data_IF_627761001347
#
_entry.id   IF_627761001347
#
_cell.length_a   1.000
_cell.length_b   1.000
_cell.length_c   1.000
_cell.angle_alpha   90.00
_cell.angle_beta   90.00
_cell.angle_gamma   90.00
#
_symmetry.space_group_name_H-M   'P 1'
#
loop_
_entity.id
_entity.type
_entity.pdbx_description
1 polymer ?
#
# COMPACT_ATOMS: atom_id res chain seq x y z
N UNK A 1 22.44 69.47 35.25
CA UNK A 1 23.64 68.43 34.87
C UNK A 1 23.52 67.38 35.64
N UNK A 2 23.05 66.27 34.66
CA UNK A 2 23.86 64.70 34.80
C UNK A 2 22.22 64.45 33.60
N UNK A 3 22.56 63.66 32.50
CA UNK A 3 21.84 62.48 31.69
C UNK A 3 22.92 61.25 31.83
N UNK A 4 23.40 61.47 33.17
CA UNK A 4 23.66 59.61 33.02
C UNK A 4 23.37 58.80 34.08
N UNK A 5 21.96 58.44 33.26
CA UNK A 5 21.69 56.52 33.36
C UNK A 5 20.64 56.24 32.83
N UNK A 6 20.89 56.39 31.11
CA UNK A 6 19.94 55.82 30.38
C UNK A 6 20.76 54.74 29.91
N UNK A 7 20.52 53.55 30.45
CA UNK A 7 21.22 52.41 29.86
C UNK A 7 19.56 51.33 29.29
N UNK A 8 20.03 51.04 28.01
CA UNK A 8 19.12 50.32 27.35
C UNK A 8 19.38 48.67 27.80
N UNK A 9 19.15 47.92 28.92
CA UNK A 9 19.49 46.61 28.49
C UNK A 9 18.43 45.51 28.58
N UNK A 10 17.32 46.01 27.28
CA UNK A 10 16.25 45.46 26.95
C UNK A 10 16.61 44.46 25.65
N UNK A 11 17.67 44.07 25.40
CA UNK A 11 17.60 43.87 24.03
C UNK A 11 18.28 42.48 23.52
N UNK A 12 19.16 41.86 24.57
CA UNK A 12 20.45 40.58 24.57
C UNK A 12 19.12 39.60 24.77
N UNK A 13 18.31 39.15 25.61
CA UNK A 13 17.56 38.42 26.10
C UNK A 13 16.83 37.91 25.09
N UNK A 14 16.03 38.85 24.33
CA UNK A 14 14.79 38.50 23.38
C UNK A 14 15.59 37.30 22.48
N UNK A 15 16.37 37.89 21.88
CA UNK A 15 17.53 37.06 20.69
C UNK A 15 17.23 35.87 21.40
N UNK A 16 18.26 35.57 22.28
CA UNK A 16 18.95 34.43 22.94
C UNK A 16 18.03 33.55 22.97
N UNK A 17 16.89 33.89 23.54
CA UNK A 17 15.32 32.85 24.37
C UNK A 17 15.12 32.44 22.63
N UNK A 18 14.88 33.55 21.47
CA UNK A 18 14.17 32.89 20.48
C UNK A 18 16.05 31.80 19.21
N UNK A 19 16.94 32.23 19.88
CA UNK A 19 17.58 31.46 18.99
C UNK A 19 17.32 29.98 19.68
N UNK A 20 17.41 29.78 20.70
CA UNK A 20 17.46 28.35 21.86
C UNK A 20 16.22 27.52 21.51
N UNK A 21 15.14 28.27 21.37
CA UNK A 21 13.89 27.76 21.37
C UNK A 21 14.17 27.09 19.77
N UNK A 22 14.06 28.11 18.62
CA UNK A 22 14.44 27.22 17.36
C UNK A 22 15.42 26.26 16.88
N UNK A 23 16.29 26.12 17.92
CA UNK A 23 17.51 25.08 17.97
C UNK A 23 16.90 24.05 18.88
N UNK A 24 15.91 24.30 19.68
CA UNK A 24 15.61 23.01 20.19
C UNK A 24 13.92 22.68 19.05
N UNK A 25 13.12 23.20 18.67
CA UNK A 25 12.47 22.60 17.79
C UNK A 25 13.45 22.54 16.23
N UNK A 26 14.35 22.60 16.40
CA UNK A 26 15.06 22.12 14.92
C UNK A 26 15.63 21.07 15.22
N UNK A 27 16.50 20.61 16.93
CA UNK A 27 16.59 19.06 17.28
C UNK A 27 15.57 18.20 17.43
N UNK A 28 14.37 18.50 17.80
CA UNK A 28 13.07 17.88 17.56
C UNK A 28 12.58 17.48 16.45
N UNK A 29 12.67 17.72 15.54
CA UNK A 29 12.32 17.86 14.03
C UNK A 29 13.14 16.89 13.33
N UNK A 30 14.76 17.19 13.51
CA UNK A 30 15.89 16.10 13.29
C UNK A 30 15.24 14.41 13.61
N UNK A 31 14.75 14.49 15.44
CA UNK A 31 14.88 13.21 15.80
C UNK A 31 13.23 12.76 14.93
N UNK A 32 12.16 13.17 14.76
CA UNK A 32 10.68 12.85 14.45
C UNK A 32 11.13 12.72 12.85
N UNK A 33 12.19 13.40 12.30
CA UNK A 33 12.39 13.08 10.53
C UNK A 33 13.08 11.26 10.42
N UNK A 34 14.13 11.55 11.28
CA UNK A 34 14.69 10.33 11.38
C UNK A 34 13.42 8.69 11.61
N UNK A 35 12.80 9.29 12.73
CA UNK A 35 11.95 8.01 12.79
C UNK A 35 10.97 7.70 12.07
N UNK A 36 10.27 9.00 11.04
CA UNK A 36 9.54 9.08 10.04
C UNK A 36 10.26 7.94 8.80
N UNK A 37 11.36 8.23 8.90
CA UNK A 37 12.37 7.85 7.51
C UNK A 37 12.07 6.06 7.93
N UNK A 38 12.69 5.76 9.22
CA UNK A 38 12.89 4.16 9.40
C UNK A 38 11.40 3.94 9.42
N UNK A 39 10.24 4.19 10.09
CA UNK A 39 9.59 3.79 9.79
C UNK A 39 8.32 3.95 8.59
N UNK A 40 8.85 4.96 7.65
CA UNK A 40 8.24 4.19 6.20
C UNK A 40 9.27 3.29 5.25
N UNK A 41 10.81 2.87 5.71
CA UNK A 41 11.08 2.11 5.27
C UNK A 41 10.29 1.19 5.56
N UNK A 42 10.13 0.84 7.04
CA UNK A 42 9.77 -0.65 7.37
C UNK A 42 8.32 -1.12 7.17
N UNK A 43 7.54 -0.17 6.98
CA UNK A 43 6.41 -0.24 6.63
C UNK A 43 6.15 -0.27 4.93
N UNK A 44 7.03 0.11 4.40
CA UNK A 44 7.05 0.47 2.89
C UNK A 44 7.29 -1.40 3.07
N UNK A 45 8.35 -2.11 3.30
CA UNK A 45 9.01 -3.41 3.45
C UNK A 45 8.35 -4.25 3.27
N UNK A 46 7.13 -4.07 5.10
CA UNK A 46 6.46 -5.16 5.06
C UNK A 46 5.19 -5.26 4.33
N UNK A 47 4.62 -4.02 3.37
CA UNK A 47 3.76 -3.90 1.79
C UNK A 47 4.57 -4.80 0.86
N UNK A 48 5.68 -4.49 0.95
CA UNK A 48 6.20 -5.50 -0.24
C UNK A 48 6.47 -6.37 -0.22
N UNK A 49 6.70 -7.12 0.78
CA UNK A 49 6.72 -8.38 1.15
C UNK A 49 5.09 -8.99 1.37
N UNK A 50 4.31 -8.69 1.77
CA UNK A 50 3.18 -8.74 1.23
C UNK A 50 2.27 -9.04 -0.04
N UNK A 51 2.79 -7.61 -0.87
CA UNK A 51 2.60 -7.64 -2.65
C UNK A 51 3.20 -9.21 -3.16
N UNK A 52 4.39 -9.03 -2.53
CA UNK A 52 5.23 -10.23 -3.12
C UNK A 52 4.85 -11.19 -3.65
N UNK A 53 3.95 -12.26 -2.23
CA UNK A 53 3.83 -13.57 -1.72
C UNK A 53 3.07 -13.29 -2.24
N UNK A 54 1.55 -12.20 -2.62
CA UNK A 54 0.47 -12.09 -2.79
C UNK A 54 0.62 -12.74 -4.33
N UNK A 55 0.82 -11.49 -5.29
CA UNK A 55 1.62 -11.62 -6.74
C UNK A 55 2.24 -12.94 -6.97
N UNK A 56 2.51 -13.38 -6.44
CA UNK A 56 3.56 -14.73 -6.64
C UNK A 56 2.14 -15.58 -6.61
N UNK A 57 1.33 -15.61 -5.77
CA UNK A 57 0.51 -16.95 -5.37
C UNK A 57 -0.90 -16.11 -6.75
N UNK A 58 -0.86 -14.67 -6.90
CA UNK A 58 -1.89 -14.56 -7.76
C UNK A 58 -1.60 -14.92 -9.27
N UNK A 59 -0.04 -15.39 -9.87
CA UNK A 59 0.25 -15.32 -11.16
C UNK A 59 0.64 -16.32 -10.81
N UNK A 60 0.44 -17.43 -10.25
CA UNK A 60 0.12 -18.83 -10.07
C UNK A 60 -0.92 -19.18 -10.33
N UNK A 61 -1.90 -18.61 -9.19
CA UNK A 61 -3.54 -19.44 -10.12
C UNK A 61 -3.87 -18.74 -11.10
N UNK A 62 -3.75 -17.92 -11.25
CA UNK A 62 -4.22 -17.45 -13.17
C UNK A 62 -3.73 -18.01 -13.88
N UNK A 63 -2.24 -18.34 -13.91
CA UNK A 63 -1.86 -19.45 -14.65
C UNK A 63 -2.59 -20.92 -14.86
N UNK A 64 -2.40 -21.34 -13.70
CA UNK A 64 -3.73 -22.53 -13.68
C UNK A 64 -4.95 -22.32 -14.58
N UNK A 65 -5.60 -21.61 -13.95
CA UNK A 65 -6.96 -20.72 -14.31
C UNK A 65 -6.71 -21.17 -16.09
N UNK A 66 -5.92 -20.40 -16.45
CA UNK A 66 -5.65 -19.74 -17.86
C UNK A 66 -5.74 -20.93 -18.74
N UNK A 67 -5.09 -22.33 -18.34
CA UNK A 67 -4.06 -23.18 -18.93
C UNK A 67 -5.18 -24.19 -18.33
N UNK A 68 -5.98 -24.28 -17.74
CA UNK A 68 -7.49 -24.91 -17.50
C UNK A 68 -8.83 -24.71 -18.30
N UNK A 69 -8.44 -23.17 -18.52
CA UNK A 69 -9.57 -22.87 -19.28
C UNK A 69 -9.18 -23.80 -21.35
N UNK A 70 -7.76 -23.71 -21.39
CA UNK A 70 -7.32 -24.20 -22.82
C UNK A 70 -7.37 -25.13 -22.86
N UNK A 71 -7.41 -26.22 -21.55
CA UNK A 71 -7.45 -27.43 -21.98
C UNK A 71 -8.79 -28.32 -21.73
N UNK A 72 -9.61 -27.65 -21.25
CA UNK A 72 -11.44 -27.68 -21.53
C UNK A 72 -12.02 -27.27 -23.33
N UNK A 73 -11.47 -26.32 -23.39
CA UNK A 73 -11.51 -25.43 -24.77
C UNK A 73 -11.24 -26.33 -26.03
N UNK A 74 -10.28 -26.97 -25.92
CA UNK A 74 -9.67 -27.95 -27.07
C UNK A 74 -10.33 -29.69 -26.82
N UNK A 75 -10.54 -29.46 -25.27
CA UNK A 75 -11.38 -30.92 -25.02
C UNK A 75 -12.67 -31.26 -25.74
N UNK A 76 -13.80 -30.09 -25.30
CA UNK A 76 -15.00 -29.50 -26.23
C UNK A 76 -14.85 -29.24 -27.66
N UNK A 77 -13.77 -28.26 -28.05
CA UNK A 77 -13.32 -28.11 -29.64
C UNK A 77 -13.43 -29.34 -30.04
N UNK A 78 -12.91 -30.17 -29.79
CA UNK A 78 -12.61 -31.76 -30.14
C UNK A 78 -14.06 -32.66 -30.06
N UNK A 79 -14.95 -32.99 -29.04
CA UNK A 79 -16.35 -33.06 -28.89
C UNK A 79 -17.33 -32.11 -30.64
N UNK A 80 -16.84 -31.23 -30.52
CA UNK A 80 -18.22 -30.76 -30.99
C UNK A 80 -17.59 -30.75 -32.74
N UNK A 81 -16.07 -31.30 -32.71
CA UNK A 81 -15.77 -31.30 -34.46
C UNK A 81 -15.18 -29.84 -34.96
N UNK A 82 -14.84 -29.09 -34.02
CA UNK A 82 -14.42 -27.55 -34.53
C UNK A 82 -14.06 -27.18 -32.87
N UNK A 83 -12.98 -26.35 -33.12
CA UNK A 83 -12.49 -25.73 -32.12
C UNK A 83 -13.21 -24.32 -31.53
N UNK A 84 -13.56 -23.83 -32.60
CA UNK A 84 -14.39 -22.79 -32.67
C UNK A 84 -15.10 -22.59 -31.68
N UNK A 85 -15.94 -23.71 -31.68
CA UNK A 85 -16.78 -23.39 -30.52
C UNK A 85 -16.59 -24.02 -29.21
N UNK A 86 -15.75 -24.49 -29.03
CA UNK A 86 -15.65 -25.14 -27.72
C UNK A 86 -14.67 -23.45 -27.10
N UNK A 87 -13.74 -22.39 -27.83
CA UNK A 87 -13.44 -21.36 -27.32
C UNK A 87 -14.80 -20.60 -27.10
N UNK A 88 -15.60 -20.69 -27.99
CA UNK A 88 -16.73 -19.51 -27.69
C UNK A 88 -17.83 -19.95 -26.11
N UNK A 89 -18.05 -21.04 -25.92
CA UNK A 89 -18.55 -22.01 -25.10
C UNK A 89 -17.65 -21.49 -23.89
N UNK A 90 -16.29 -21.47 -23.80
CA UNK A 90 -15.10 -21.35 -22.80
C UNK A 90 -15.06 -20.34 -22.67
N UNK A 91 -15.25 -19.38 -23.53
CA UNK A 91 -15.16 -17.58 -22.78
C UNK A 91 -16.49 -17.04 -22.43
N UNK A 92 -17.48 -17.87 -22.94
CA UNK A 92 -18.68 -17.13 -21.97
C UNK A 92 -18.85 -17.84 -20.47
N UNK A 93 -18.37 -18.71 -20.53
CA UNK A 93 -18.24 -19.44 -19.02
C UNK A 93 -16.82 -18.83 -18.01
N UNK A 94 -16.37 -18.41 -18.53
CA UNK A 94 -15.10 -17.79 -18.41
C UNK A 94 -15.65 -15.88 -17.83
N UNK A 95 -16.32 -15.36 -18.46
CA UNK A 95 -17.13 -13.99 -18.57
C UNK A 95 -17.76 -14.11 -16.88
N UNK A 96 -18.89 -15.26 -17.38
CA UNK A 96 -19.43 -15.76 -16.18
C UNK A 96 -18.84 -15.94 -15.04
N UNK A 97 -17.54 -17.00 -14.61
CA UNK A 97 -16.94 -16.88 -13.62
C UNK A 97 -16.48 -15.72 -13.09
N UNK A 98 -15.67 -14.52 -14.28
CA UNK A 98 -15.48 -13.54 -14.13
C UNK A 98 -16.46 -12.45 -13.05
N UNK A 99 -17.74 -12.59 -13.42
CA UNK A 99 -18.55 -11.90 -12.88
C UNK A 99 -19.09 -12.12 -11.64
N UNK A 100 -18.90 -13.50 -10.96
CA UNK A 100 -18.75 -14.49 -10.01
C UNK A 100 -17.93 -14.04 -9.03
N UNK A 101 -16.74 -14.00 -9.33
CA UNK A 101 -15.60 -13.24 -8.50
C UNK A 101 -15.86 -11.85 -8.21
N UNK A 102 -16.17 -11.50 -9.45
CA UNK A 102 -16.40 -9.75 -9.17
C UNK A 102 -17.43 -9.60 -7.94
N UNK A 103 -18.57 -10.32 -8.11
CA UNK A 103 -19.50 -10.03 -6.75
C UNK A 103 -19.10 -10.61 -5.35
N UNK A 104 -18.06 -11.70 -5.66
CA UNK A 104 -17.33 -12.08 -4.57
C UNK A 104 -16.46 -11.07 -3.70
N UNK A 105 -15.61 -10.70 -4.82
CA UNK A 105 -14.82 -9.59 -4.39
C UNK A 105 -14.87 -8.77 -3.29
N UNK A 106 -15.70 -8.12 -2.84
CA UNK A 106 -16.08 -7.24 -1.33
C UNK A 106 -16.16 -8.18 0.00
N UNK A 107 -16.16 -9.66 -0.51
CA UNK A 107 -16.34 -10.33 0.73
C UNK A 107 -15.04 -11.15 1.08
N UNK A 108 -14.38 -11.71 -0.17
CA UNK A 108 -12.92 -11.68 0.13
C UNK A 108 -11.88 -11.33 0.13
N UNK A 109 -11.93 -10.03 -0.36
CA UNK A 109 -10.28 -8.82 -0.39
C UNK A 109 -10.58 -8.48 0.36
N UNK A 110 -12.11 -6.91 0.79
CA UNK A 110 -12.16 -5.93 1.82
C UNK A 110 -11.81 -6.34 2.80
N UNK A 111 -12.37 -7.64 3.42
CA UNK A 111 -12.25 -7.85 4.93
C UNK A 111 -10.58 -8.25 5.30
N UNK A 112 -9.97 -9.41 4.22
CA UNK A 112 -8.53 -9.48 5.19
C UNK A 112 -7.68 -8.10 4.80
N UNK A 113 -7.79 -7.25 3.92
CA UNK A 113 -7.34 -5.95 3.44
C UNK A 113 -7.63 -5.32 4.66
N UNK A 114 -8.73 -4.93 5.37
CA UNK A 114 -9.61 -3.91 6.05
C UNK A 114 -8.77 -4.61 7.42
N UNK A 115 -8.52 -5.61 8.33
CA UNK A 115 -8.07 -6.06 9.36
C UNK A 115 -6.32 -6.17 9.34
N UNK A 116 -5.65 -6.00 8.00
CA UNK A 116 -4.50 -6.49 8.06
C UNK A 116 -4.20 -4.58 8.60
N UNK A 117 -4.56 -3.86 7.58
CA UNK A 117 -4.42 -2.21 8.04
C UNK A 117 -4.98 -1.54 9.35
N UNK A 118 -6.35 -2.20 10.08
CA UNK A 118 -6.32 -1.90 11.88
C UNK A 118 -5.11 -2.81 12.67
N UNK A 119 -4.60 -3.81 12.01
CA UNK A 119 -3.85 -4.08 12.80
C UNK A 119 -2.61 -3.45 13.45
N UNK A 120 -2.21 -2.85 12.22
CA UNK A 120 -0.50 -2.42 12.09
C UNK A 120 -1.01 -0.69 12.43
N UNK A 121 -2.37 -0.11 13.02
CA UNK A 121 -2.16 0.70 12.82
C UNK A 121 -2.78 1.24 14.45
N UNK A 122 -2.51 0.16 14.62
CA UNK A 122 -2.98 0.27 16.70
C UNK A 122 -2.03 -0.25 17.14
N UNK A 123 -0.86 -1.03 16.51
CA UNK A 123 0.52 -2.07 17.08
C UNK A 123 1.42 -0.69 16.65
#
# INVERSE_FOLDING_TARGET
MNERMKHPMAVQTESHIIDSLFDQIGNYGDTRIEILKLSAVDKASELISLASVSAAVYLMVSGTILFAGIAIALLLGEWLGRYSYGFFIVSIAFVLAGILVYVWRDKWIRDPVARLVITKALG
#
